data_IF_948273575715
#
_entry.id   IF_948273575715
#
_cell.length_a   1.000
_cell.length_b   1.000
_cell.length_c   1.000
_cell.angle_alpha   90.00
_cell.angle_beta   90.00
_cell.angle_gamma   90.00
#
_symmetry.space_group_name_H-M   'P 1'
#
loop_
_entity.id
_entity.type
_entity.pdbx_description
1 polymer ?
#
# COMPACT_ATOMS: atom_id res chain seq x y z
N UNK A 1 28.66 -11.02 16.88
CA UNK A 1 27.08 -11.30 16.71
C UNK A 1 26.39 -11.89 17.73
N UNK A 2 25.28 -10.88 18.57
CA UNK A 2 24.45 -11.15 19.90
C UNK A 2 23.49 -12.54 19.09
N UNK A 3 22.94 -13.48 20.35
CA UNK A 3 21.95 -14.49 19.75
C UNK A 3 20.98 -13.54 19.36
N UNK A 4 20.37 -12.84 20.08
CA UNK A 4 19.27 -11.90 19.21
C UNK A 4 19.41 -11.69 17.47
N UNK A 5 20.69 -11.14 17.37
CA UNK A 5 20.87 -10.55 15.81
C UNK A 5 20.92 -11.85 14.84
N UNK A 6 21.58 -13.14 15.09
CA UNK A 6 21.25 -14.36 15.13
C UNK A 6 20.24 -14.61 14.10
N UNK A 7 19.27 -14.82 15.71
CA UNK A 7 17.53 -15.35 15.67
C UNK A 7 17.05 -14.12 14.40
N UNK A 8 17.33 -13.29 14.47
CA UNK A 8 17.04 -11.68 13.88
C UNK A 8 17.21 -11.81 12.00
N UNK A 9 18.14 -12.19 12.20
CA UNK A 9 18.44 -12.40 10.60
C UNK A 9 18.34 -13.83 10.35
N UNK A 10 17.98 -14.89 10.86
CA UNK A 10 17.21 -16.15 10.49
C UNK A 10 15.82 -16.00 9.97
N UNK A 11 15.35 -15.18 11.14
CA UNK A 11 13.88 -15.18 10.65
C UNK A 11 13.51 -14.24 9.60
N UNK A 12 14.18 -13.13 9.78
CA UNK A 12 13.99 -12.04 8.55
C UNK A 12 15.00 -12.22 7.21
N UNK A 13 15.52 -13.55 6.63
CA UNK A 13 16.11 -14.19 5.81
C UNK A 13 14.57 -15.19 5.06
N UNK A 14 14.28 -16.16 6.56
CA UNK A 14 13.39 -17.26 5.61
C UNK A 14 11.87 -16.89 5.56
N UNK A 15 11.43 -15.63 6.52
CA UNK A 15 10.10 -15.73 6.32
C UNK A 15 9.97 -14.38 4.73
N UNK A 16 10.49 -13.65 5.04
CA UNK A 16 10.98 -12.59 3.74
C UNK A 16 10.71 -13.61 1.97
N UNK A 17 11.52 -14.69 2.04
CA UNK A 17 11.54 -15.47 0.95
C UNK A 17 10.20 -16.66 0.75
N UNK A 18 9.72 -16.47 1.80
CA UNK A 18 8.44 -17.39 1.82
C UNK A 18 7.16 -16.60 1.25
N UNK A 19 7.66 -15.36 1.91
CA UNK A 19 6.67 -13.92 1.71
C UNK A 19 6.37 -13.97 -0.09
N UNK A 20 7.51 -13.56 -0.47
CA UNK A 20 7.96 -13.46 -1.60
C UNK A 20 7.62 -14.39 -2.81
N UNK A 21 7.84 -15.85 -2.29
CA UNK A 21 6.97 -16.77 -3.38
C UNK A 21 5.48 -16.98 -3.56
N UNK A 22 4.92 -16.49 -2.03
CA UNK A 22 3.49 -16.51 -1.82
C UNK A 22 3.18 -15.07 -3.08
N UNK A 23 3.93 -14.28 -3.09
CA UNK A 23 3.64 -13.33 -4.00
C UNK A 23 3.41 -13.29 -4.94
N UNK A 24 4.61 -13.95 -5.75
CA UNK A 24 4.84 -14.18 -7.23
C UNK A 24 4.02 -15.64 -7.92
N UNK A 25 3.48 -16.24 -6.80
CA UNK A 25 2.61 -16.98 -7.34
C UNK A 25 1.04 -16.37 -7.40
N UNK A 26 1.07 -15.46 -6.55
CA UNK A 26 -0.57 -14.70 -6.15
C UNK A 26 -0.27 -13.98 -7.80
N UNK A 27 0.52 -13.04 -7.63
CA UNK A 27 1.01 -12.27 -9.24
C UNK A 27 0.25 -13.31 -10.24
N UNK A 28 1.17 -14.12 -10.52
CA UNK A 28 0.66 -15.16 -11.82
C UNK A 28 -0.52 -15.34 -11.64
N UNK A 29 -1.11 -15.96 -10.48
CA UNK A 29 -2.59 -16.10 -10.54
C UNK A 29 -3.51 -15.17 -10.94
N UNK A 30 -3.37 -13.66 -10.93
CA UNK A 30 -3.95 -12.74 -11.26
C UNK A 30 -3.93 -12.26 -12.60
N UNK A 31 -2.22 -12.39 -13.21
CA UNK A 31 -2.13 -12.65 -14.40
C UNK A 31 -2.74 -13.48 -15.62
N UNK A 32 -2.51 -15.09 -14.94
CA UNK A 32 -3.55 -15.75 -15.56
C UNK A 32 -5.13 -15.96 -15.55
N UNK A 33 -5.72 -15.21 -14.60
CA UNK A 33 -6.86 -14.75 -14.37
C UNK A 33 -7.75 -14.09 -15.53
N UNK A 34 -7.02 -12.44 -15.91
CA UNK A 34 -7.29 -11.33 -15.91
C UNK A 34 -6.93 -11.47 -17.72
N UNK A 35 -5.72 -12.90 -18.40
CA UNK A 35 -5.38 -13.31 -19.78
C UNK A 35 -6.53 -14.34 -20.22
N UNK A 36 -7.63 -14.58 -19.24
CA UNK A 36 -9.10 -15.36 -20.03
C UNK A 36 -9.49 -14.18 -20.47
N UNK A 37 -10.10 -12.96 -20.02
CA UNK A 37 -10.87 -12.04 -20.19
C UNK A 37 -10.93 -11.47 -21.79
N UNK A 38 -11.62 -11.77 -22.68
CA UNK A 38 -12.00 -10.93 -23.74
C UNK A 38 -10.26 -9.35 -23.95
N UNK A 39 -10.54 -9.31 -25.14
CA UNK A 39 -9.75 -7.68 -24.91
C UNK A 39 -10.09 -6.65 -24.78
N UNK A 40 -10.19 -5.44 -24.32
CA UNK A 40 -10.22 -4.29 -24.60
C UNK A 40 -9.67 -3.46 -24.84
N UNK A 41 -10.16 -2.10 -25.58
CA UNK A 41 -9.60 -1.01 -26.10
C UNK A 41 -9.46 -0.19 -25.04
N UNK A 42 -8.34 0.14 -24.66
CA UNK A 42 -8.13 0.77 -23.38
C UNK A 42 -6.60 1.60 -23.04
N UNK A 43 -5.90 1.57 -24.41
CA UNK A 43 -4.72 2.42 -25.23
C UNK A 43 -4.71 3.29 -25.65
N UNK A 44 -5.67 3.86 -25.88
CA UNK A 44 -6.05 5.05 -26.55
C UNK A 44 -5.64 6.48 -25.75
N UNK A 45 -5.02 7.39 -26.07
CA UNK A 45 -4.76 9.06 -25.15
C UNK A 45 -3.63 8.56 -24.52
N UNK A 46 -2.18 7.82 -24.57
CA UNK A 46 -1.70 7.78 -23.77
C UNK A 46 -1.33 8.39 -22.52
N UNK A 47 -1.14 9.72 -23.05
CA UNK A 47 -0.99 11.40 -22.12
C UNK A 47 -1.68 11.78 -21.61
N UNK A 48 -3.11 11.82 -22.02
CA UNK A 48 -3.97 12.19 -21.46
C UNK A 48 -4.14 11.20 -19.65
N UNK A 49 -4.09 9.82 -20.44
CA UNK A 49 -4.60 8.43 -19.23
C UNK A 49 -2.89 8.71 -18.08
N UNK A 50 -2.00 8.53 -18.48
CA UNK A 50 -0.69 9.29 -17.38
C UNK A 50 -0.96 10.62 -17.04
N UNK A 51 -1.57 11.54 -17.35
CA UNK A 51 -2.11 12.89 -16.61
C UNK A 51 -2.71 12.57 -15.36
N UNK A 52 -4.20 12.17 -15.94
CA UNK A 52 -5.28 11.43 -14.71
C UNK A 52 -4.74 10.43 -13.91
N UNK A 53 -3.77 9.82 -13.83
CA UNK A 53 -3.37 8.74 -13.14
C UNK A 53 -2.69 9.84 -12.21
N UNK A 54 -1.69 10.45 -12.35
CA UNK A 54 -0.93 11.48 -11.48
C UNK A 54 -1.86 12.20 -11.16
N UNK A 55 -2.69 12.91 -11.32
CA UNK A 55 -3.68 13.45 -10.74
C UNK A 55 -4.57 13.15 -9.52
N UNK A 56 -4.87 12.29 -9.99
CA UNK A 56 -6.09 11.00 -9.20
C UNK A 56 -5.50 10.70 -7.78
N UNK A 57 -4.09 10.04 -8.33
CA UNK A 57 -3.18 9.43 -7.24
C UNK A 57 -2.62 10.78 -6.48
N UNK A 58 -2.12 11.58 -6.99
CA UNK A 58 -1.18 12.65 -6.05
C UNK A 58 -2.25 13.61 -5.48
N UNK A 59 -3.41 13.62 -5.96
CA UNK A 59 -4.30 14.74 -5.93
C UNK A 59 -5.55 13.97 -4.47
N UNK A 60 -5.75 12.64 -4.57
CA UNK A 60 -6.52 11.99 -4.07
C UNK A 60 -7.87 12.37 -4.41
N UNK A 61 -8.15 12.98 -5.39
CA UNK A 61 -9.16 14.11 -5.80
C UNK A 61 -10.65 13.23 -5.94
N UNK A 62 -10.88 11.50 -5.42
CA UNK A 62 -12.28 11.28 -5.46
C UNK A 62 -12.48 11.17 -4.14
N UNK A 63 -11.67 11.55 -3.18
CA UNK A 63 -12.17 11.65 -1.54
C UNK A 63 -11.95 12.67 -1.37
N UNK A 64 -11.62 14.15 -1.88
CA UNK A 64 -11.69 15.26 -1.62
C UNK A 64 -13.50 15.82 -0.96
N UNK A 65 -14.42 15.52 -0.88
CA UNK A 65 -15.78 15.55 -0.13
C UNK A 65 -15.38 15.25 1.16
N UNK A 66 -14.34 14.94 1.49
CA UNK A 66 -14.49 14.31 3.21
C UNK A 66 -12.50 14.77 3.41
N UNK A 67 -12.18 16.24 3.39
CA UNK A 67 -11.08 16.53 3.64
C UNK A 67 -10.27 15.89 4.44
N UNK A 68 -10.72 15.65 5.71
CA UNK A 68 -10.05 15.32 6.91
C UNK A 68 -9.29 13.67 6.68
N UNK A 69 -9.97 13.14 6.06
CA UNK A 69 -10.49 11.47 5.71
C UNK A 69 -9.28 11.92 4.77
N UNK A 70 -9.59 12.41 3.33
CA UNK A 70 -8.29 12.43 2.09
C UNK A 70 -7.21 12.85 2.56
N UNK A 71 -7.23 14.10 3.47
CA UNK A 71 -5.44 14.52 3.68
C UNK A 71 -4.63 13.03 5.00
N UNK A 72 -5.57 12.36 5.89
CA UNK A 72 -5.24 11.48 6.45
C UNK A 72 -4.55 10.36 5.80
N UNK A 73 -5.46 10.10 4.59
CA UNK A 73 -5.52 8.42 4.01
C UNK A 73 -3.82 9.28 2.42
N UNK A 74 -3.68 10.77 2.41
CA UNK A 74 -2.85 10.74 1.46
C UNK A 74 -1.96 10.64 2.11
N UNK A 75 -1.28 11.21 3.48
CA UNK A 75 -0.18 10.65 4.09
C UNK A 75 0.00 9.36 4.19
N UNK A 76 -0.92 8.51 4.53
CA UNK A 76 -0.67 7.10 4.74
C UNK A 76 -0.33 6.50 3.55
N UNK A 77 -1.12 6.79 2.43
CA UNK A 77 -0.59 6.41 1.60
C UNK A 77 0.52 6.43 0.48
N UNK A 78 1.22 7.39 0.69
CA UNK A 78 1.80 8.54 0.15
C UNK A 78 3.58 7.52 1.24
N UNK A 79 3.25 7.73 2.26
CA UNK A 79 3.98 6.92 3.95
C UNK A 79 4.69 5.26 2.93
N UNK A 80 3.13 4.78 2.84
CA UNK A 80 3.55 3.25 2.16
C UNK A 80 4.74 3.03 1.12
N UNK A 81 4.26 3.90 0.25
CA UNK A 81 5.23 3.65 -1.17
C UNK A 81 7.14 4.87 -0.77
N UNK A 82 7.04 5.45 -0.02
CA UNK A 82 7.70 6.45 0.34
C UNK A 82 8.87 5.79 1.47
N UNK A 83 8.28 5.34 2.54
CA UNK A 83 8.83 4.70 3.73
C UNK A 83 9.59 3.12 3.20
N UNK A 84 8.65 2.66 2.04
CA UNK A 84 9.58 1.30 1.60
C UNK A 84 10.98 1.31 1.54
N UNK A 85 11.90 2.20 1.27
CA UNK A 85 13.57 2.44 1.71
C UNK A 85 14.33 2.09 3.09
N UNK A 86 12.87 2.61 4.40
CA UNK A 86 13.32 2.58 5.27
C UNK A 86 13.14 0.83 5.69
N UNK A 87 12.47 0.05 4.59
CA UNK A 87 12.44 -1.19 5.11
C UNK A 87 13.97 -1.87 4.37
N UNK A 88 14.09 -1.23 3.14
CA UNK A 88 15.28 -1.96 2.84
C UNK A 88 16.37 -1.66 3.41
N UNK A 89 16.25 -0.59 4.08
CA UNK A 89 17.61 -0.05 5.06
C UNK A 89 17.80 -1.47 6.61
N UNK A 90 16.31 -1.49 6.74
CA UNK A 90 15.84 -2.53 7.67
C UNK A 90 16.81 -3.96 7.79
N UNK A 91 16.81 -4.07 6.54
CA UNK A 91 17.10 -5.56 6.01
C UNK A 91 18.94 -5.13 6.67
N UNK A 92 19.53 -4.49 5.94
CA UNK A 92 20.95 -4.43 6.56
C UNK A 92 21.50 -3.67 7.59
N UNK A 93 19.87 -3.08 8.11
CA UNK A 93 20.52 -2.40 9.63
C UNK A 93 20.64 -4.00 10.48
N UNK A 94 20.21 -5.09 9.89
CA UNK A 94 20.22 -6.59 10.80
C UNK A 94 21.48 -7.33 11.28
N UNK A 95 22.56 -6.52 10.22
CA UNK A 95 23.62 -7.23 10.00
C UNK A 95 24.68 -5.32 10.79
N UNK A 96 24.22 -4.84 10.30
CA UNK A 96 25.04 -3.60 10.57
C UNK A 96 24.09 -2.47 11.32
N UNK A 97 23.99 -2.40 12.81
CA UNK A 97 23.43 -1.57 13.45
C UNK A 97 23.28 0.06 12.57
N UNK A 98 24.38 0.12 12.28
CA UNK A 98 24.53 2.07 11.64
C UNK A 98 24.21 2.15 10.24
N UNK A 99 23.60 1.02 9.50
CA UNK A 99 23.72 1.27 7.96
C UNK A 99 22.96 2.07 7.90
N UNK A 100 23.17 3.03 6.63
CA UNK A 100 22.44 3.59 5.91
C UNK A 100 22.74 3.85 4.52
N UNK A 101 21.82 3.68 3.85
CA UNK A 101 21.77 3.43 2.37
C UNK A 101 22.54 4.25 1.75
N UNK A 102 23.79 3.55 0.57
CA UNK A 102 24.83 4.32 0.59
C UNK A 102 24.95 5.74 -0.59
N UNK A 103 23.52 5.67 -1.44
CA UNK A 103 23.61 7.03 -2.10
C UNK A 103 22.45 8.16 -1.69
N UNK A 104 21.75 7.78 -0.30
CA UNK A 104 20.48 8.30 -0.03
C UNK A 104 20.62 8.75 0.96
N UNK A 105 21.19 7.33 1.98
CA UNK A 105 20.50 7.85 3.48
C UNK A 105 21.81 8.50 4.31
N UNK A 106 22.59 9.30 3.92
CA UNK A 106 23.01 10.18 4.74
C UNK A 106 23.04 11.67 3.32
N UNK A 107 21.97 11.75 2.71
CA UNK A 107 21.52 12.82 2.29
C UNK A 107 20.05 13.68 3.26
N UNK A 108 20.45 14.94 3.87
CA UNK A 108 19.56 14.77 4.79
C UNK A 108 18.04 15.47 4.42
N UNK A 109 17.77 16.21 3.02
CA UNK A 109 16.14 16.41 2.77
C UNK A 109 15.72 15.14 2.28
N UNK A 110 16.43 13.81 1.96
CA UNK A 110 15.88 12.25 2.44
C UNK A 110 15.35 12.14 3.39
N UNK A 111 16.35 11.92 4.48
CA UNK A 111 16.13 12.07 6.21
C UNK A 111 15.24 12.80 6.65
N UNK A 112 14.73 14.02 6.23
CA UNK A 112 13.85 14.88 6.32
C UNK A 112 12.42 13.98 5.99
N UNK A 113 12.33 13.93 4.49
CA UNK A 113 11.18 13.37 3.84
C UNK A 113 10.92 11.96 4.54
N UNK A 114 11.84 10.83 4.74
CA UNK A 114 11.68 9.99 5.91
C UNK A 114 10.82 10.47 7.21
N UNK A 115 11.24 11.19 7.75
CA UNK A 115 10.63 11.72 8.74
C UNK A 115 9.03 12.18 8.68
N UNK A 116 9.17 13.26 7.61
CA UNK A 116 7.95 14.18 7.75
C UNK A 116 6.74 13.05 7.58
N UNK A 117 7.05 11.75 6.51
CA UNK A 117 6.50 11.19 5.90
C UNK A 117 5.93 9.71 7.46
N UNK A 118 7.67 9.77 8.31
CA UNK A 118 6.91 8.61 9.12
C UNK A 118 5.98 9.07 10.26
N UNK A 119 5.87 10.29 10.37
CA UNK A 119 4.82 11.06 11.72
C UNK A 119 3.68 11.29 11.02
N UNK A 120 3.94 11.86 9.26
CA UNK A 120 2.35 12.32 8.98
C UNK A 120 2.05 10.91 8.84
N UNK A 121 2.39 9.53 8.58
CA UNK A 121 1.58 8.39 8.64
C UNK A 121 1.25 7.92 10.31
N UNK A 122 1.57 7.81 10.85
CA UNK A 122 1.37 7.66 12.10
C UNK A 122 0.34 8.76 12.40
N UNK A 123 0.14 9.87 12.32
CA UNK A 123 -0.84 10.74 12.92
C UNK A 123 -2.32 10.27 11.63
N UNK A 124 -1.86 9.77 10.44
CA UNK A 124 -2.80 9.79 9.49
C UNK A 124 -3.49 8.66 10.14
N UNK A 125 -3.10 7.35 10.30
CA UNK A 125 -3.31 5.85 10.63
C UNK A 125 -4.33 6.36 12.12
N UNK A 126 -3.57 7.04 13.03
CA UNK A 126 -4.12 7.00 14.40
C UNK A 126 -5.67 8.02 13.94
N UNK A 127 -5.78 8.98 12.81
CA UNK A 127 -6.68 9.76 12.39
C UNK A 127 -7.68 8.86 12.26
N UNK A 128 -7.66 7.98 11.04
CA UNK A 128 -8.27 6.89 10.11
C UNK A 128 -8.89 5.80 11.28
N UNK A 129 -8.06 5.14 12.29
CA UNK A 129 -8.54 4.59 13.07
C UNK A 129 -9.36 4.99 14.23
N UNK A 130 -8.85 6.11 14.34
CA UNK A 130 -10.55 7.11 15.14
C UNK A 130 -11.65 7.13 14.69
N UNK A 131 -11.08 7.99 13.55
CA UNK A 131 -13.09 8.02 12.53
C UNK A 131 -13.73 6.33 12.25
N UNK A 132 -12.72 5.30 12.17
CA UNK A 132 -13.57 3.95 11.94
C UNK A 132 -14.58 3.56 13.06
N UNK A 133 -13.77 3.98 14.50
CA UNK A 133 -14.44 3.55 15.41
C UNK A 133 -15.57 4.42 15.63
N UNK A 134 -15.83 5.43 15.61
CA UNK A 134 -16.67 6.65 15.52
C UNK A 134 -17.93 6.09 14.39
N UNK A 135 -17.49 6.02 13.32
CA UNK A 135 -18.50 5.73 12.09
C UNK A 135 -18.98 3.93 12.18
N UNK A 136 -18.51 3.01 13.33
CA UNK A 136 -18.75 1.65 13.74
C UNK A 136 -20.04 1.42 13.63
N UNK A 137 -20.45 0.73 12.92
CA UNK A 137 -22.27 0.64 13.35
C UNK A 137 -22.62 -0.29 14.52
N UNK A 138 -21.77 -0.71 15.52
CA UNK A 138 -22.35 -0.86 16.99
C UNK A 138 -22.64 0.59 18.00
N UNK A 139 -21.91 1.67 17.19
CA UNK A 139 -21.93 3.65 17.82
C UNK A 139 -23.18 4.02 17.92
N UNK A 140 -24.29 2.97 16.75
CA UNK A 140 -25.54 3.80 16.95
C UNK A 140 -26.39 2.51 16.72
N UNK A 141 -28.02 2.69 17.67
CA UNK A 141 -28.37 1.02 17.44
C UNK A 141 -29.43 1.75 16.26
N UNK A 142 -30.41 0.68 16.16
CA UNK A 142 -31.26 1.05 14.74
C UNK A 142 -31.06 1.29 13.46
N UNK A 143 -31.92 1.96 12.96
CA UNK A 143 -31.69 2.55 11.29
C UNK A 143 -30.26 2.96 11.17
N UNK A 144 -29.88 3.97 12.04
CA UNK A 144 -28.74 4.91 12.48
C UNK A 144 -27.70 3.75 12.23
N UNK A 145 -27.36 2.40 12.69
CA UNK A 145 -26.06 1.48 12.85
C UNK A 145 -26.46 0.51 11.43
N UNK A 146 -27.59 0.49 10.41
CA UNK A 146 -27.92 0.32 9.27
C UNK A 146 -27.61 1.18 8.56
N UNK A 147 -27.43 2.58 8.35
CA UNK A 147 -26.70 3.45 7.42
C UNK A 147 -25.32 3.58 7.75
N UNK A 148 -24.82 3.45 8.68
CA UNK A 148 -23.64 3.31 8.56
C UNK A 148 -22.54 2.47 7.64
N UNK A 149 -21.97 3.56 6.61
CA UNK A 149 -20.64 3.13 5.34
C UNK A 149 -20.52 1.81 5.35
N UNK A 150 -20.39 1.32 6.81
CA UNK A 150 -19.23 -0.08 6.69
C UNK A 150 -20.16 -1.10 7.39
N UNK A 151 -21.54 -0.80 7.54
CA UNK A 151 -22.63 -2.26 7.47
C UNK A 151 -22.67 -3.07 6.13
N UNK A 152 -21.97 -4.55 7.04
CA UNK A 152 -21.79 -5.84 6.20
C UNK A 152 -20.15 -5.34 5.56
N UNK A 153 -19.64 -5.09 6.25
CA UNK A 153 -18.03 -4.91 5.58
C UNK A 153 -17.56 -5.86 6.44
N UNK A 154 -16.28 -6.79 5.78
CA UNK A 154 -15.49 -7.37 6.32
C UNK A 154 -14.07 -6.83 6.88
N UNK A 155 -14.59 -6.64 8.60
CA UNK A 155 -14.10 -5.69 9.61
C UNK A 155 -12.42 -6.47 9.81
N UNK A 156 -12.57 -7.47 9.80
CA UNK A 156 -10.99 -7.72 10.51
C UNK A 156 -9.99 -7.38 9.80
N UNK A 157 -10.12 -7.25 7.80
CA UNK A 157 -9.10 -6.91 7.30
C UNK A 157 -8.98 -5.32 7.15
N UNK A 158 -9.82 -4.78 7.91
CA UNK A 158 -9.59 -3.76 7.97
C UNK A 158 -8.57 -2.82 8.78
N UNK A 159 -9.03 -3.67 10.22
CA UNK A 159 -8.31 -3.53 11.19
C UNK A 159 -6.85 -4.26 11.20
N UNK A 160 -6.75 -5.50 10.33
CA UNK A 160 -5.34 -5.95 10.07
C UNK A 160 -4.27 -4.86 9.75
N UNK A 161 -5.11 -4.53 8.58
CA UNK A 161 -4.14 -3.28 7.73
C UNK A 161 -3.47 -2.01 8.36
N UNK A 162 -4.63 -1.55 8.91
CA UNK A 162 -4.64 -0.36 10.43
C UNK A 162 -3.69 -0.88 10.99
N UNK A 163 -3.31 -1.84 11.60
CA UNK A 163 -2.65 -2.35 12.83
C UNK A 163 -1.62 -2.77 12.06
N UNK A 164 -1.10 -2.96 10.86
CA UNK A 164 0.19 -3.29 10.27
C UNK A 164 0.85 -1.46 10.18
N UNK A 165 0.05 -0.90 9.92
CA UNK A 165 0.76 0.47 9.22
C UNK A 165 1.12 1.26 11.12
N UNK A 166 0.09 1.10 11.36
CA UNK A 166 0.43 1.67 12.80
C UNK A 166 1.59 0.77 13.34
N UNK A 167 1.87 -0.20 13.53
CA UNK A 167 3.59 -0.93 13.80
C UNK A 167 4.40 -0.39 13.49
N UNK A 168 3.95 -0.63 12.07
CA UNK A 168 5.18 -0.41 11.05
C UNK A 168 5.56 1.35 11.31
N UNK A 169 5.46 1.85 11.54
CA UNK A 169 5.21 3.37 11.30
C UNK A 169 5.88 3.99 12.59
N UNK A 170 5.68 3.22 14.26
CA UNK A 170 6.11 3.36 15.03
C UNK A 170 7.45 2.74 15.35
N UNK A 171 7.98 1.44 14.78
CA UNK A 171 8.78 1.05 14.04
C UNK A 171 9.80 1.89 13.51
N UNK A 172 9.55 2.66 12.43
CA UNK A 172 10.24 3.24 11.65
C UNK A 172 10.63 4.97 12.67
N UNK A 173 9.80 4.91 13.37
CA UNK A 173 9.99 5.97 14.49
C UNK A 173 10.95 5.99 15.35
N UNK A 174 11.21 4.43 16.39
CA UNK A 174 11.82 4.08 17.01
C UNK A 174 13.49 3.80 16.66
N UNK A 175 13.15 3.53 15.13
CA UNK A 175 14.63 3.18 14.59
C UNK A 175 15.73 4.35 14.26
N UNK A 176 14.61 5.38 14.02
CA UNK A 176 14.94 6.83 13.73
C UNK A 176 15.80 7.92 14.98
N UNK A 177 14.97 7.34 16.29
CA UNK A 177 15.25 8.05 17.47
C UNK A 177 16.53 7.03 18.04
N UNK A 178 16.67 5.85 17.72
CA UNK A 178 18.01 4.93 17.89
C UNK A 178 19.26 5.41 17.20
N UNK A 179 18.75 5.66 15.70
CA UNK A 179 19.83 6.12 14.66
C UNK A 179 20.26 7.32 15.36
N UNK A 180 19.53 8.35 15.78
CA UNK A 180 19.96 9.58 16.33
C UNK A 180 20.97 9.58 17.79
N UNK A 181 20.43 8.44 18.82
CA UNK A 181 21.02 8.61 20.13
C UNK A 181 22.75 7.81 19.58
N UNK A 182 22.63 6.91 18.41
CA UNK A 182 23.69 6.19 17.85
C UNK A 182 24.92 7.34 17.59
N UNK A 183 24.22 8.23 16.52
CA UNK A 183 25.20 9.75 15.79
C UNK A 183 25.52 10.30 17.19
N UNK A 184 24.99 10.83 18.00
CA UNK A 184 25.37 11.02 18.97
C UNK A 184 26.96 10.64 20.11
N UNK A 185 26.94 9.33 20.32
CA UNK A 185 27.95 8.64 20.62
C UNK A 185 29.13 8.01 19.18
N UNK A 186 28.78 7.78 18.33
CA UNK A 186 29.95 7.48 17.58
C UNK A 186 30.52 8.73 16.64
N UNK A 187 29.59 9.62 16.05
CA UNK A 187 30.04 10.60 15.49
C UNK A 187 29.50 12.32 16.11
N UNK A 188 29.91 12.64 17.34
CA UNK A 188 29.45 13.93 18.02
C UNK A 188 29.58 15.48 17.38
N UNK A 189 30.49 15.12 16.29
CA UNK A 189 30.85 16.11 15.39
C UNK A 189 29.15 16.63 14.75
N UNK A 190 28.64 15.21 14.17
CA UNK A 190 27.72 15.77 13.41
C UNK A 190 26.50 16.23 14.21
N UNK A 191 25.86 17.35 12.77
CA UNK A 191 24.47 17.71 13.57
C UNK A 191 23.64 16.86 13.65
N UNK A 192 23.11 16.75 15.04
CA UNK A 192 21.81 15.77 14.76
C UNK A 192 20.55 16.99 14.52
N UNK A 193 20.56 17.78 14.56
CA UNK A 193 18.92 18.62 14.19
C UNK A 193 19.19 18.92 12.39
N UNK A 194 20.12 18.25 11.87
CA UNK A 194 20.53 18.54 10.18
C UNK A 194 20.12 16.82 9.95
N UNK A 195 20.47 15.98 11.00
CA UNK A 195 20.13 14.60 10.27
C UNK A 195 18.70 13.99 10.81
N UNK A 196 18.30 14.31 11.99
CA UNK A 196 16.94 13.99 12.67
C UNK A 196 16.24 15.16 13.26
N UNK A 197 16.10 16.01 12.24
CA UNK A 197 15.20 17.16 12.64
C UNK A 197 13.86 17.05 13.62
N UNK A 198 13.21 16.18 13.13
CA UNK A 198 11.75 15.82 13.75
C UNK A 198 11.85 14.20 14.59
N UNK A 199 12.77 13.43 14.82
CA UNK A 199 13.42 12.77 15.62
C UNK A 199 14.33 12.82 16.57
N UNK A 200 15.62 13.05 16.50
CA UNK A 200 16.28 13.73 17.35
C UNK A 200 16.10 13.96 18.59
N UNK A 201 15.28 15.02 19.04
CA UNK A 201 14.85 15.62 20.11
C UNK A 201 14.33 14.51 21.32
N UNK A 202 13.80 13.69 20.74
CA UNK A 202 13.51 12.17 21.18
C UNK A 202 14.27 11.02 21.73
N UNK A 203 15.87 11.32 21.12
CA UNK A 203 17.20 10.37 21.09
C UNK A 203 17.47 10.74 22.74
N UNK A 204 17.36 11.36 23.69
CA UNK A 204 17.36 11.78 24.71
C UNK A 204 16.92 10.74 26.23
N UNK A 205 15.70 9.78 25.25
CA UNK A 205 14.76 8.87 25.63
C UNK A 205 15.77 7.30 25.94
N UNK A 206 17.32 7.48 25.06
CA UNK A 206 18.36 6.48 25.07
C UNK A 206 19.44 6.66 25.84
N UNK A 207 19.46 8.28 26.61
CA UNK A 207 20.50 8.56 27.36
C UNK A 207 20.90 7.32 28.20
N UNK A 208 22.25 7.24 28.97
CA UNK A 208 22.88 6.02 29.55
C UNK A 208 22.97 4.60 29.41
N UNK A 209 22.61 4.56 27.68
CA UNK A 209 22.39 3.21 27.12
C UNK A 209 23.86 3.17 26.17
N UNK A 210 24.45 1.43 26.42
CA UNK A 210 25.91 1.54 26.14
C UNK A 210 25.56 1.35 24.66
N UNK A 211 26.59 1.49 23.45
CA UNK A 211 26.69 1.79 22.42
C UNK A 211 26.06 0.12 21.83
N UNK A 212 26.49 -0.68 22.39
CA UNK A 212 25.95 -1.90 22.39
C UNK A 212 24.62 -2.59 22.55
N UNK A 213 23.93 -1.68 23.51
CA UNK A 213 22.60 -2.13 24.19
C UNK A 213 21.57 -1.10 22.70
N UNK A 214 22.37 -0.09 22.24
CA UNK A 214 21.42 0.21 21.17
C UNK A 214 21.72 -0.07 20.06
N UNK A 215 22.87 -0.98 19.51
CA UNK A 215 22.61 -1.89 18.66
C UNK A 215 21.96 -3.14 18.60
N UNK A 216 21.74 -3.76 19.82
CA UNK A 216 20.46 -4.56 19.95
C UNK A 216 19.11 -4.43 19.90
N UNK A 217 19.26 -3.06 20.53
CA UNK A 217 17.87 -2.61 20.81
C UNK A 217 17.71 -2.13 18.80
N UNK A 218 18.43 -1.70 17.79
CA UNK A 218 18.13 -1.56 16.68
C UNK A 218 18.10 -3.00 15.91
N UNK A 219 18.46 -4.24 16.36
CA UNK A 219 18.78 -5.56 16.11
C UNK A 219 17.03 -6.11 16.12
N UNK A 220 16.31 -5.82 17.14
CA UNK A 220 15.14 -6.00 17.82
C UNK A 220 14.13 -5.18 16.88
N UNK A 221 14.26 -3.64 17.11
CA UNK A 221 13.14 -3.16 16.02
C UNK A 221 13.49 -3.37 14.85
N UNK A 222 14.25 -3.76 14.02
CA UNK A 222 14.63 -3.80 12.83
C UNK A 222 13.92 -5.14 12.51
N UNK A 223 13.85 -6.43 13.28
CA UNK A 223 13.18 -7.64 13.61
C UNK A 223 11.99 -7.46 13.58
N UNK A 224 10.82 -6.66 13.95
CA UNK A 224 9.89 -6.75 14.33
C UNK A 224 9.08 -6.03 13.49
N UNK A 225 10.12 -4.80 12.55
CA UNK A 225 9.27 -3.95 11.52
C UNK A 225 9.26 -4.94 10.28
N UNK A 226 10.60 -6.16 9.95
CA UNK A 226 10.52 -6.75 8.81
C UNK A 226 9.18 -7.94 9.09
N UNK A 227 9.28 -8.39 10.01
CA UNK A 227 8.57 -9.62 10.40
C UNK A 227 6.64 -9.12 10.22
N UNK A 228 6.35 -7.64 10.93
CA UNK A 228 5.32 -7.43 10.44
C UNK A 228 4.94 -7.18 8.92
N UNK A 229 5.91 -6.57 8.89
CA UNK A 229 5.97 -5.51 7.03
C UNK A 229 5.73 -7.64 6.23
N UNK A 230 6.36 -7.94 6.41
CA UNK A 230 6.61 -9.71 5.42
C UNK A 230 5.23 -10.84 6.54
N UNK A 231 4.73 -10.39 7.48
CA UNK A 231 3.30 -11.05 7.48
C UNK A 231 2.30 -10.72 6.72
N UNK A 232 2.37 -8.91 6.67
CA UNK A 232 1.62 -8.35 5.67
C UNK A 232 1.36 -8.61 4.19
N UNK A 233 2.83 -8.98 3.91
CA UNK A 233 2.33 -9.30 2.29
C UNK A 233 2.65 -10.81 1.96
N UNK A 234 2.66 -11.93 3.32
CA UNK A 234 1.98 -13.42 3.16
C UNK A 234 0.21 -13.11 3.21
N UNK A 235 0.47 -12.57 3.67
CA UNK A 235 -1.52 -12.24 4.42
C UNK A 235 -2.33 -11.42 2.80
N UNK A 236 -1.81 -10.69 2.06
CA UNK A 236 -2.49 -10.10 1.00
C UNK A 236 -2.15 -11.14 -0.15
N UNK A 237 -1.55 -11.57 -0.06
CA UNK A 237 -0.90 -13.35 -0.81
C UNK A 237 -1.94 -14.27 -1.14
N UNK A 238 -2.04 -14.37 0.44
CA UNK A 238 -3.18 -15.72 0.77
C UNK A 238 -4.47 -15.46 0.54
N UNK A 239 -4.69 -13.81 0.76
CA UNK A 239 -6.30 -13.31 0.74
C UNK A 239 -6.26 -12.21 -0.88
N UNK A 240 -6.42 -12.98 -1.96
CA UNK A 240 -6.79 -11.93 -3.02
C UNK A 240 -7.86 -11.37 -2.88
N UNK A 241 -8.76 -11.49 -2.48
CA UNK A 241 -10.07 -10.70 -2.12
C UNK A 241 -9.99 -9.81 -1.29
N UNK A 242 -9.10 -9.26 -0.33
CA UNK A 242 -8.72 -8.00 0.22
C UNK A 242 -8.79 -7.20 -0.31
N UNK A 243 -9.54 -6.29 -0.70
CA UNK A 243 -10.10 -5.15 -1.64
C UNK A 243 -9.31 -3.96 -0.82
N UNK A 244 -9.50 -3.68 0.24
CA UNK A 244 -8.80 -3.03 1.47
C UNK A 244 -7.14 -2.88 1.29
N UNK A 245 -6.26 -4.30 0.77
CA UNK A 245 -5.07 -4.42 0.90
C UNK A 245 -5.04 -3.76 -1.00
N UNK A 246 -5.55 -4.73 -1.72
CA UNK A 246 -5.00 -4.78 -3.17
C UNK A 246 -5.20 -3.65 -3.83
N UNK A 247 -6.19 -2.65 -3.30
CA UNK A 247 -6.51 -1.46 -4.14
C UNK A 247 -5.50 -0.64 -4.25
N UNK A 248 -4.42 -0.30 -3.31
CA UNK A 248 -3.25 0.36 -3.39
C UNK A 248 -1.84 -0.23 -4.31
N UNK A 249 -2.14 -1.06 -5.09
CA UNK A 249 -1.84 -1.73 -5.92
C UNK A 249 -2.66 -1.77 -7.08
N UNK A 250 -3.38 -2.32 -7.14
CA UNK A 250 -4.53 -1.94 -8.65
C UNK A 250 -4.86 -0.79 -8.49
N UNK A 251 -4.57 0.23 -7.70
CA UNK A 251 -5.01 1.49 -8.50
C UNK A 251 -4.31 2.05 -9.41
N UNK A 252 -3.20 1.87 -9.59
CA UNK A 252 -2.46 2.55 -10.42
C UNK A 252 -3.17 1.95 -12.12
N UNK A 253 -2.99 0.24 -12.35
CA UNK A 253 -3.98 -0.15 -13.79
C UNK A 253 -5.22 0.41 -13.70
N UNK A 254 -6.15 0.53 -12.49
CA UNK A 254 -7.35 0.57 -12.40
C UNK A 254 -7.33 2.43 -12.98
N UNK A 255 -7.22 3.04 -12.44
CA UNK A 255 -7.03 4.76 -12.68
C UNK A 255 -6.42 4.50 -14.55
N UNK A 256 -5.22 4.21 -14.75
CA UNK A 256 -4.85 4.31 -16.33
C UNK A 256 -6.03 3.59 -17.16
N UNK A 257 -6.26 2.66 -17.01
CA UNK A 257 -7.14 1.93 -17.81
C UNK A 257 -8.77 1.85 -17.78
N UNK A 258 -8.87 2.98 -16.81
CA UNK A 258 -10.17 3.71 -17.33
C UNK A 258 -11.31 3.96 -18.35
N UNK A 259 -12.49 3.52 -18.26
CA UNK A 259 -13.03 4.39 -19.57
C UNK A 259 -13.36 5.41 -20.34
N UNK A 260 -12.97 6.35 -19.58
CA UNK A 260 -12.33 7.58 -20.19
C UNK A 260 -11.07 7.91 -19.82
N UNK A 261 -10.38 8.18 -20.46
CA UNK A 261 -9.50 8.84 -20.93
C UNK A 261 -8.97 9.91 -19.94
N UNK A 262 -10.35 11.16 -20.15
CA UNK A 262 -10.46 12.44 -19.23
C UNK A 262 -10.34 12.01 -17.79
N UNK A 263 -10.66 11.00 -17.51
CA UNK A 263 -10.65 10.41 -16.02
C UNK A 263 -12.03 10.92 -15.63
N UNK A 264 -13.19 11.11 -16.08
CA UNK A 264 -14.55 11.56 -16.25
C UNK A 264 -15.02 10.28 -15.22
N UNK A 265 -16.22 10.83 -14.93
CA UNK A 265 -16.85 9.45 -13.97
C UNK A 265 -17.94 8.81 -15.32
N UNK A 266 -18.02 7.56 -15.83
CA UNK A 266 -18.54 7.00 -16.80
C UNK A 266 -20.00 7.30 -16.68
N UNK A 267 -20.40 8.05 -16.23
CA UNK A 267 -22.34 8.65 -15.77
C UNK A 267 -22.59 8.00 -17.09
N UNK A 268 -22.26 7.75 -18.27
CA UNK A 268 -23.39 8.21 -20.05
C UNK A 268 -23.91 6.77 -20.13
N UNK A 269 -24.11 6.71 -21.17
CA UNK A 269 -24.77 5.32 -21.96
C UNK A 269 -23.96 4.34 -21.17
N UNK A 270 -25.06 2.90 -21.27
CA UNK A 270 -24.69 1.72 -21.08
C UNK A 270 -23.94 1.25 -21.95
N UNK A 271 -22.45 0.67 -21.77
CA UNK A 271 -21.70 0.12 -23.11
C UNK A 271 -22.63 -0.91 -23.70
N UNK A 272 -21.81 -0.24 -25.02
CA UNK A 272 -22.91 -1.54 -26.04
C UNK A 272 -22.26 -2.53 -25.88
N UNK A 273 -23.29 -3.89 -25.77
CA UNK A 273 -22.85 -5.08 -26.11
C UNK A 273 -21.87 -5.02 -27.37
N UNK A 274 -20.57 -6.23 -26.75
CA UNK A 274 -19.38 -6.21 -27.76
C UNK A 274 -19.37 -8.05 -28.22
N UNK A 275 -19.59 -8.22 -29.37
CA UNK A 275 -18.68 -9.53 -29.79
C UNK A 275 -17.79 -9.41 -30.71
N UNK A 276 -16.98 -10.12 -30.97
CA UNK A 276 -15.58 -9.65 -31.90
C UNK A 276 -15.08 -8.98 -32.04
N UNK A 277 -15.36 -7.37 -31.28
CA UNK A 277 -14.50 -6.57 -31.27
C UNK A 277 -15.54 -5.42 -31.94
N UNK A 278 -16.89 -6.02 -32.56
CA UNK A 278 -17.87 -4.72 -32.95
C UNK A 278 -19.17 -5.16 -31.91
N UNK A 279 -20.10 -3.85 -32.09
CA UNK A 279 -21.06 -3.59 -31.56
C UNK A 279 -22.23 -4.53 -31.90
N UNK A 280 -22.73 -5.33 -30.57
CA UNK A 280 -24.12 -5.71 -31.10
C UNK A 280 -25.40 -4.64 -31.53
N UNK A 281 -25.84 -4.45 -32.84
CA UNK A 281 -26.69 -4.04 -33.25
C UNK A 281 -27.59 -4.88 -33.99
N UNK A 282 -28.72 -4.76 -34.22
CA UNK A 282 -30.01 -4.91 -34.88
C UNK A 282 -29.33 -5.45 -36.02
N UNK A 283 -28.46 -5.04 -37.19
CA UNK A 283 -28.10 -4.79 -38.21
C UNK A 283 -27.05 -5.92 -38.13
N UNK A 284 -25.95 -5.96 -37.19
CA UNK A 284 -24.96 -7.48 -37.37
C UNK A 284 -25.86 -8.68 -36.00
N UNK A 285 -27.10 -8.57 -35.69
CA UNK A 285 -27.35 -9.73 -35.11
C UNK A 285 -28.61 -10.34 -36.70
N UNK A 286 -28.44 -9.84 -37.56
CA UNK A 286 -29.41 -10.27 -38.69
C UNK A 286 -28.27 -10.76 -39.55
N UNK A 287 -27.19 -10.51 -39.49
CA UNK A 287 -26.14 -10.42 -40.47
C UNK A 287 -25.58 -11.64 -40.13
N UNK A 288 -26.41 -12.01 -39.26
CA UNK A 288 -25.05 -13.33 -37.81
C UNK A 288 -25.62 -14.48 -38.39
N UNK A 289 -24.64 -15.22 -38.87
CA UNK A 289 -25.40 -17.09 -39.49
C UNK A 289 -26.02 -17.64 -38.72
N UNK A 290 -27.04 -18.09 -39.16
CA UNK A 290 -27.99 -18.79 -37.94
C UNK A 290 -27.83 -19.92 -37.70
N UNK A 291 -26.79 -20.95 -38.40
CA UNK A 291 -26.27 -22.00 -37.67
C UNK A 291 -25.26 -21.63 -36.25
N UNK A 292 -25.23 -20.61 -36.13
CA UNK A 292 -23.80 -20.06 -35.10
C UNK A 292 -24.70 -19.34 -33.57
N UNK A 293 -24.42 -20.32 -32.44
CA UNK A 293 -25.27 -19.33 -31.14
C UNK A 293 -24.88 -18.21 -30.97
N UNK A 294 -26.05 -17.78 -30.88
CA UNK A 294 -25.66 -16.08 -30.32
C UNK A 294 -25.21 -15.56 -28.86
N UNK A 295 -24.22 -16.06 -28.51
CA UNK A 295 -24.34 -15.60 -26.89
C UNK A 295 -24.29 -14.63 -26.74
N UNK A 296 -25.28 -13.95 -26.40
CA UNK A 296 -25.76 -12.37 -25.46
C UNK A 296 -25.58 -12.37 -23.93
N UNK A 297 -24.70 -11.66 -23.55
CA UNK A 297 -24.00 -11.25 -22.50
C UNK A 297 -22.71 -11.95 -21.93
N UNK A 298 -23.20 -12.35 -20.78
CA UNK A 298 -21.41 -13.19 -20.31
C UNK A 298 -22.75 -14.30 -19.18
N UNK A 299 -21.91 -15.60 -19.55
CA UNK A 299 -22.20 -16.95 -19.38
C UNK A 299 -20.97 -17.53 -18.62
N UNK A 300 -19.72 -17.31 -18.36
CA UNK A 300 -18.74 -17.69 -18.34
C UNK A 300 -17.70 -17.02 -18.17
N UNK A 301 -16.61 -16.97 -17.29
CA UNK A 301 -15.31 -15.66 -16.86
C UNK A 301 -14.51 -15.48 -18.13
N UNK A 302 -14.93 -16.09 -19.22
CA UNK A 302 -14.25 -15.57 -20.48
C UNK A 302 -14.88 -14.68 -21.36
N UNK A 303 -16.02 -14.65 -21.12
CA UNK A 303 -17.40 -13.59 -21.87
C UNK A 303 -16.84 -12.26 -21.26
N UNK A 304 -16.16 -11.92 -19.97
CA UNK A 304 -15.68 -10.81 -19.61
C UNK A 304 -14.52 -10.40 -20.49
N UNK A 305 -14.62 -9.17 -20.62
CA UNK A 305 -13.14 -8.46 -21.05
C UNK A 305 -11.94 -9.07 -19.79
N UNK A 306 -10.92 -8.66 -20.33
CA UNK A 306 -9.49 -8.55 -18.73
C UNK A 306 -9.78 -7.68 -18.04
N UNK A 307 -10.55 -6.13 -18.34
CA UNK A 307 -10.53 -5.27 -17.36
C UNK A 307 -11.99 -5.23 -16.45
N UNK A 308 -12.88 -5.89 -17.03
CA UNK A 308 -13.90 -6.69 -16.18
C UNK A 308 -13.62 -7.52 -15.13
N UNK A 309 -12.44 -8.23 -15.03
CA UNK A 309 -11.77 -9.17 -14.65
C UNK A 309 -11.17 -8.31 -13.52
N UNK A 310 -10.72 -7.54 -13.31
CA UNK A 310 -9.52 -6.46 -12.78
C UNK A 310 -10.63 -5.60 -11.74
#
# INVERSE_FOLDING_TARGET
MSPLQIIGIALCFTIPLAGWALLARQIWRFSALYRAGQPAVRLDNPTSRTWTLIKEFLGHTRMSRLPLVALAHWFTALSFLILFATLVNAFFQLIWADFRLPVIGHFPPFEWLIEAFAWGGLIGILVLIVIRQLAHPRSAAGEHGRRSRFFGSTWWQAYYVEFTILVVTICILLLRTLEAAMLKITHPEESQALHFPLTGWLAGMWDGLSLDTINNLVYLVATIKIMVSFAWMITISLQPTMGVAWHRFLAFPNIWFKRESSGRTALGALQPMVKDGQPVTMETLEDHPEDEELQLGAGKIEDFTWKGLL
#
